data_IF_989754911294
#
_entry.id   IF_989754911294
#
_cell.length_a   1.000
_cell.length_b   1.000
_cell.length_c   1.000
_cell.angle_alpha   90.00
_cell.angle_beta   90.00
_cell.angle_gamma   90.00
#
_symmetry.space_group_name_H-M   'P 1'
#
loop_
_entity.id
_entity.type
_entity.pdbx_description
1 polymer ?
#
# COMPACT_ATOMS: atom_id res chain seq x y z
N UNK A 1 -0.19 2.35 4.94
CA UNK A 1 0.17 1.61 3.98
C UNK A 1 0.03 0.03 4.07
N UNK A 2 -0.11 -0.75 2.63
CA UNK A 2 -0.53 -2.00 2.66
C UNK A 2 0.35 -3.23 3.06
N UNK A 3 0.04 -4.08 1.88
CA UNK A 3 0.82 -5.34 1.89
C UNK A 3 2.18 -4.75 1.29
N UNK A 4 3.10 -5.09 2.42
CA UNK A 4 4.32 -3.89 2.12
C UNK A 4 5.67 -5.41 3.24
N UNK A 5 5.31 -5.42 4.22
CA UNK A 5 6.35 -6.52 4.61
C UNK A 5 5.33 -7.52 5.70
N UNK A 6 6.28 -8.98 5.25
CA UNK A 6 5.07 -9.48 6.34
C UNK A 6 5.12 -9.76 8.02
N UNK A 7 4.45 -9.88 8.57
CA UNK A 7 4.13 -10.28 10.18
C UNK A 7 5.37 -11.16 10.20
N UNK A 8 5.74 -11.12 11.53
CA UNK A 8 6.55 -11.41 12.19
C UNK A 8 6.38 -13.29 12.30
N UNK A 9 7.41 -14.03 11.55
CA UNK A 9 7.30 -15.71 11.67
C UNK A 9 6.31 -15.97 10.25
N UNK A 10 6.04 -15.20 9.52
CA UNK A 10 5.51 -15.01 8.07
C UNK A 10 6.79 -15.12 7.12
N UNK A 11 6.61 -15.11 5.72
CA UNK A 11 7.44 -15.33 4.55
C UNK A 11 6.98 -14.44 3.41
N UNK A 12 7.30 -14.35 2.57
CA UNK A 12 7.19 -13.74 1.31
C UNK A 12 5.83 -14.21 0.85
N UNK A 13 5.89 -15.67 1.10
CA UNK A 13 4.39 -16.65 0.27
C UNK A 13 3.29 -15.69 0.84
N UNK A 14 3.09 -15.43 2.13
CA UNK A 14 1.87 -15.10 2.93
C UNK A 14 1.62 -14.03 2.10
N UNK A 15 2.71 -12.55 1.50
CA UNK A 15 2.48 -11.45 1.09
C UNK A 15 1.81 -12.02 -0.38
N UNK A 16 2.01 -12.95 -1.04
CA UNK A 16 2.09 -13.11 -2.32
C UNK A 16 0.39 -13.50 -2.43
N UNK A 17 0.21 -14.76 -1.18
CA UNK A 17 -1.68 -14.96 -1.03
C UNK A 17 -2.48 -13.91 -0.62
N UNK A 18 -2.46 -12.85 -0.12
CA UNK A 18 -2.72 -11.70 0.30
C UNK A 18 -3.01 -10.93 -1.23
N UNK A 19 -1.86 -10.50 -1.80
CA UNK A 19 -1.77 -10.32 -3.14
C UNK A 19 -2.76 -9.94 -4.21
N UNK A 20 -3.20 -11.73 -4.19
CA UNK A 20 -4.55 -11.43 -5.23
C UNK A 20 -5.50 -10.86 -5.04
N UNK A 21 -5.91 -11.05 -3.51
CA UNK A 21 -7.21 -10.40 -3.62
C UNK A 21 -7.18 -8.43 -3.71
N UNK A 22 -6.25 -7.58 -3.87
CA UNK A 22 -6.19 -6.54 -3.81
C UNK A 22 -6.34 -5.80 -5.30
N UNK A 23 -6.91 -4.77 -5.62
CA UNK A 23 -6.73 -4.42 -6.95
C UNK A 23 -5.69 -4.47 -7.67
N UNK A 24 -4.21 -4.30 -7.47
CA UNK A 24 -2.93 -4.60 -8.22
C UNK A 24 -2.66 -5.90 -8.18
N UNK A 25 -3.02 -6.70 -7.88
CA UNK A 25 -2.43 -8.35 -7.69
C UNK A 25 -1.13 -8.58 -7.07
N UNK A 26 -0.78 -7.45 -6.84
CA UNK A 26 1.09 -7.65 -6.44
C UNK A 26 0.91 -6.51 -4.87
N UNK A 27 1.91 -7.52 -3.75
CA UNK A 27 2.53 -6.84 -2.89
C UNK A 27 3.21 -5.90 -2.95
N UNK A 28 3.48 -4.65 -2.54
CA UNK A 28 4.51 -3.58 -2.69
C UNK A 28 5.89 -3.71 -1.75
N UNK A 29 6.85 -3.22 -2.23
CA UNK A 29 7.68 -3.22 -1.08
C UNK A 29 8.52 -1.40 -0.59
N UNK A 30 9.51 -1.72 0.00
CA UNK A 30 9.98 -0.69 1.10
C UNK A 30 10.21 0.84 -0.26
N UNK A 31 10.87 0.44 -1.36
CA UNK A 31 10.79 1.52 -2.61
C UNK A 31 9.75 2.32 -2.88
N UNK A 32 8.20 1.14 -2.98
CA UNK A 32 7.02 2.12 -3.20
C UNK A 32 6.75 3.11 -2.44
N UNK A 33 6.93 2.89 -0.63
CA UNK A 33 6.67 4.19 -0.12
C UNK A 33 7.85 5.22 -0.14
N UNK A 34 9.43 5.09 -0.46
CA UNK A 34 10.01 5.59 -0.75
C UNK A 34 9.81 6.60 -2.18
N UNK A 35 9.18 6.15 -3.30
CA UNK A 35 8.63 7.20 -4.24
C UNK A 35 8.00 7.91 -3.96
N UNK A 36 6.87 7.40 -3.21
CA UNK A 36 5.36 8.45 -2.15
C UNK A 36 6.37 9.53 -1.56
N UNK A 37 7.23 9.07 -0.65
CA UNK A 37 7.89 10.07 -0.20
C UNK A 37 8.37 11.46 -0.83
N UNK A 38 9.41 10.62 -1.77
CA UNK A 38 9.97 11.40 -2.98
C UNK A 38 9.05 12.16 -3.31
N UNK A 39 8.11 11.99 -4.28
CA UNK A 39 6.89 12.55 -5.07
C UNK A 39 6.33 14.07 -3.72
N UNK A 40 5.84 13.59 -2.44
CA UNK A 40 5.66 14.53 -1.44
C UNK A 40 6.58 16.11 -1.18
N UNK A 41 8.43 15.47 -1.22
CA UNK A 41 9.00 16.26 -1.04
C UNK A 41 9.69 17.03 -2.03
N UNK A 42 8.79 16.81 -3.16
CA UNK A 42 9.36 17.30 -4.41
C UNK A 42 8.35 18.19 -4.79
N UNK A 43 7.21 18.78 -4.06
CA UNK A 43 6.03 19.34 -4.45
C UNK A 43 5.74 20.92 -3.37
N UNK A 44 6.18 21.68 -3.91
CA UNK A 44 6.17 22.68 -3.04
C UNK A 44 4.57 23.66 -2.84
N UNK A 45 3.59 23.18 -3.30
CA UNK A 45 2.52 23.59 -3.36
C UNK A 45 1.27 22.28 -2.47
N UNK A 46 1.49 21.17 -2.42
CA UNK A 46 0.64 20.28 -1.73
C UNK A 46 1.12 19.91 -0.47
N UNK A 47 0.28 20.13 0.44
CA UNK A 47 0.18 19.50 1.81
C UNK A 47 -1.49 19.43 2.21
N UNK A 48 -1.60 18.79 3.56
CA UNK A 48 -2.45 18.07 4.13
C UNK A 48 -3.46 16.77 3.54
N UNK A 49 -2.27 16.29 2.28
CA UNK A 49 -2.89 14.99 1.48
C UNK A 49 -2.73 13.54 2.08
N UNK A 50 -3.53 12.37 1.81
CA UNK A 50 -3.05 11.16 2.45
C UNK A 50 -2.45 10.51 1.26
N UNK A 51 -1.30 9.85 0.85
CA UNK A 51 -1.64 8.64 -0.08
C UNK A 51 -0.99 7.49 0.20
N UNK A 52 -2.24 6.81 -0.13
CA UNK A 52 -2.38 5.29 0.34
C UNK A 52 -1.39 4.40 -0.91
N UNK A 53 -0.10 3.93 -0.17
CA UNK A 53 0.66 3.03 -0.84
C UNK A 53 0.02 1.58 -0.21
N UNK A 54 -0.49 0.88 -0.67
CA UNK A 54 -1.59 0.20 -0.36
C UNK A 54 -2.00 -1.00 -1.66
N UNK A 55 -1.76 -0.79 -2.89
CA UNK A 55 -1.94 -1.41 -4.04
C UNK A 55 -3.50 -1.68 -4.12
N UNK A 56 -4.45 -0.51 -3.74
CA UNK A 56 -6.04 0.00 -4.03
C UNK A 56 -6.77 -1.38 -2.31
N UNK A 57 -5.85 -1.94 -1.43
CA UNK A 57 -6.70 -2.41 -0.40
C UNK A 57 -7.56 -1.84 -0.13
N UNK A 58 -7.17 -0.08 0.50
CA UNK A 58 -8.18 0.40 1.14
C UNK A 58 -9.65 0.80 0.41
N UNK A 59 -9.76 0.21 -1.28
CA UNK A 59 -10.39 0.52 -2.00
C UNK A 59 -11.60 -0.45 -1.34
N UNK A 60 -11.39 -1.71 -1.30
CA UNK A 60 -12.17 -3.24 -1.14
C UNK A 60 -12.92 -2.83 0.41
N UNK A 61 -12.76 -1.62 0.95
CA UNK A 61 -13.41 -1.12 2.39
C UNK A 61 -14.69 -0.63 2.25
N UNK A 62 -15.18 -0.22 0.91
CA UNK A 62 -16.59 0.46 0.94
C UNK A 62 -17.33 -0.34 0.24
N UNK A 63 -17.25 -1.71 0.89
CA UNK A 63 -18.59 -2.90 0.64
C UNK A 63 -18.68 -3.00 2.13
N UNK A 64 -18.36 -2.31 3.23
CA UNK A 64 -18.85 -2.61 4.84
C UNK A 64 -19.46 -0.94 5.32
N UNK A 65 -19.83 -0.06 4.36
CA UNK A 65 -20.98 1.13 4.88
C UNK A 65 -21.95 0.38 5.49
N UNK A 66 -21.87 0.06 6.59
CA UNK A 66 -23.55 0.63 7.51
C UNK A 66 -22.83 0.84 8.86
#
# INVERSE_FOLDING_TARGET
PGLILPPEGKDESYLQRLARDIPLQRHGCADDIFRAVLFLLQSDFITGQVIFVDGGQHMLSNMYGT
#
